data_IF_801638207559
#
_entry.id   IF_801638207559
#
_cell.length_a   1.000
_cell.length_b   1.000
_cell.length_c   1.000
_cell.angle_alpha   90.00
_cell.angle_beta   90.00
_cell.angle_gamma   90.00
#
_symmetry.space_group_name_H-M   'P 1'
#
loop_
_entity.id
_entity.type
_entity.pdbx_description
1 polymer ?
#
# COMPACT_ATOMS: atom_id res chain seq x y z
N UNK A 1 -8.88 -22.39 39.27
CA UNK A 1 -8.81 -20.88 40.04
C UNK A 1 -7.34 -20.68 41.12
N UNK A 2 -6.55 -21.33 40.33
CA UNK A 2 -4.85 -20.96 41.52
C UNK A 2 -4.83 -21.48 43.05
N UNK A 3 -5.74 -21.88 43.36
CA UNK A 3 -5.65 -22.56 44.90
C UNK A 3 -6.65 -23.76 45.02
N UNK A 4 -6.45 -24.44 46.20
CA UNK A 4 -6.83 -25.74 46.10
C UNK A 4 -8.30 -25.05 47.17
N UNK A 5 -9.67 -25.67 46.87
CA UNK A 5 -10.45 -25.88 47.35
C UNK A 5 -11.23 -26.84 47.94
N UNK A 6 -11.34 -26.96 49.30
CA UNK A 6 -12.06 -28.72 50.18
C UNK A 6 -12.93 -29.21 49.14
N UNK A 7 -13.45 -30.10 49.12
CA UNK A 7 -14.57 -31.08 48.43
C UNK A 7 -15.68 -30.63 49.28
N UNK A 8 -15.61 -30.42 50.91
CA UNK A 8 -16.06 -30.07 51.42
C UNK A 8 -17.07 -28.63 51.10
N UNK A 9 -16.02 -27.61 50.88
CA UNK A 9 -16.38 -26.52 50.43
C UNK A 9 -17.13 -26.60 49.41
N UNK A 10 -16.74 -27.15 48.16
CA UNK A 10 -17.48 -27.28 46.67
C UNK A 10 -18.69 -27.70 47.15
N UNK A 11 -18.65 -28.48 47.88
CA UNK A 11 -20.04 -29.66 48.29
C UNK A 11 -21.06 -28.44 48.84
N UNK A 12 -21.15 -27.31 49.67
CA UNK A 12 -21.57 -26.26 50.33
C UNK A 12 -21.80 -25.53 49.41
N UNK A 13 -20.66 -25.05 49.38
CA UNK A 13 -21.47 -23.70 47.96
C UNK A 13 -22.54 -24.43 46.66
N UNK A 14 -22.20 -25.60 46.28
CA UNK A 14 -23.11 -26.23 45.30
C UNK A 14 -24.58 -26.27 46.29
N UNK A 15 -24.80 -26.75 47.63
CA UNK A 15 -25.93 -26.55 48.40
C UNK A 15 -26.48 -25.34 48.69
N UNK A 16 -25.88 -24.20 48.66
CA UNK A 16 -26.52 -23.00 48.50
C UNK A 16 -26.63 -22.43 47.44
N UNK A 17 -26.14 -22.88 46.55
CA UNK A 17 -26.70 -22.58 45.01
C UNK A 17 -27.82 -22.96 44.66
N UNK A 18 -28.52 -23.89 45.28
CA UNK A 18 -29.29 -25.30 44.79
C UNK A 18 -29.17 -25.75 43.84
N UNK A 19 -27.79 -26.21 43.77
CA UNK A 19 -27.57 -26.59 42.29
C UNK A 19 -27.31 -28.23 42.47
N UNK A 20 -27.82 -29.39 42.37
CA UNK A 20 -28.04 -30.74 42.36
C UNK A 20 -26.82 -30.88 41.75
N UNK A 21 -25.79 -32.23 42.24
CA UNK A 21 -24.56 -33.05 42.27
C UNK A 21 -24.32 -34.33 42.53
N UNK A 22 -23.69 -35.24 41.85
CA UNK A 22 -23.74 -36.34 42.18
C UNK A 22 -22.22 -36.17 42.66
N UNK A 23 -21.35 -36.46 43.87
CA UNK A 23 -20.25 -36.38 44.04
C UNK A 23 -19.26 -38.05 43.69
N UNK A 24 -17.85 -38.02 43.53
CA UNK A 24 -17.42 -39.53 42.55
C UNK A 24 -16.01 -38.86 42.86
N UNK A 25 -15.27 -38.78 43.99
CA UNK A 25 -13.88 -38.73 44.86
C UNK A 25 -13.80 -36.94 44.57
N UNK A 26 -12.67 -37.10 43.68
CA UNK A 26 -12.47 -35.58 43.19
C UNK A 26 -13.03 -34.67 42.49
N UNK A 27 -14.20 -35.93 41.37
CA UNK A 27 -15.08 -35.29 40.82
C UNK A 27 -16.93 -34.86 41.07
N UNK A 28 -17.08 -34.00 40.98
CA UNK A 28 -18.45 -33.17 40.70
C UNK A 28 -19.39 -33.27 39.28
N UNK A 29 -20.02 -33.88 39.62
CA UNK A 29 -21.12 -33.93 38.28
C UNK A 29 -22.43 -33.28 38.59
N UNK A 30 -22.40 -31.84 37.83
CA UNK A 30 -23.11 -31.07 38.06
C UNK A 30 -24.35 -30.81 37.45
N UNK A 31 -25.34 -30.99 38.02
CA UNK A 31 -26.71 -30.72 37.15
C UNK A 31 -27.49 -29.30 37.61
N UNK A 32 -27.16 -28.85 36.09
CA UNK A 32 -27.73 -27.28 36.17
C UNK A 32 -29.04 -27.15 36.33
N UNK A 33 -29.67 -26.23 37.16
CA UNK A 33 -31.18 -25.93 36.82
C UNK A 33 -31.53 -25.28 36.02
N UNK A 34 -33.21 -25.61 35.18
CA UNK A 34 -33.53 -24.50 34.19
C UNK A 34 -33.11 -22.79 34.65
N UNK A 35 -33.62 -22.38 35.41
CA UNK A 35 -33.65 -21.19 36.28
C UNK A 35 -32.13 -20.59 35.75
N UNK A 36 -30.86 -21.54 35.64
CA UNK A 36 -29.42 -21.08 35.47
C UNK A 36 -29.16 -21.29 34.38
N UNK A 37 -29.79 -20.32 33.30
CA UNK A 37 -29.68 -20.49 31.55
C UNK A 37 -28.61 -19.95 31.41
N UNK A 38 -27.50 -19.17 32.28
CA UNK A 38 -26.41 -18.67 32.33
C UNK A 38 -25.15 -19.64 32.39
N UNK A 39 -25.13 -20.48 33.03
CA UNK A 39 -24.11 -21.26 33.30
C UNK A 39 -24.33 -23.03 32.21
N UNK A 40 -23.28 -22.79 31.21
CA UNK A 40 -23.36 -23.21 29.86
C UNK A 40 -21.76 -24.09 29.75
N UNK A 41 -21.21 -23.67 30.35
CA UNK A 41 -19.81 -24.53 30.06
C UNK A 41 -19.21 -24.44 31.82
N UNK A 42 -18.21 -25.59 31.57
CA UNK A 42 -17.25 -25.68 32.86
C UNK A 42 -16.94 -24.28 33.48
N UNK A 43 -16.46 -23.31 33.08
CA UNK A 43 -15.95 -21.69 33.67
C UNK A 43 -16.71 -21.58 33.90
N UNK A 44 -18.48 -21.01 33.89
CA UNK A 44 -19.69 -20.54 34.51
C UNK A 44 -19.68 -21.54 35.94
N UNK A 45 -19.23 -22.81 36.14
CA UNK A 45 -19.50 -22.96 37.48
C UNK A 45 -18.20 -23.00 37.97
N UNK A 46 -16.97 -22.76 37.64
CA UNK A 46 -15.22 -22.49 38.28
C UNK A 46 -15.95 -21.05 39.19
N UNK A 47 -16.96 -20.10 37.63
CA UNK A 47 -17.25 -18.92 38.46
C UNK A 47 -18.15 -18.57 39.60
N UNK A 48 -19.27 -19.59 39.70
CA UNK A 48 -19.66 -19.56 41.17
C UNK A 48 -19.26 -20.15 41.97
N UNK A 49 -18.44 -21.05 42.19
CA UNK A 49 -17.41 -21.43 42.96
C UNK A 49 -16.95 -20.36 43.63
N UNK A 50 -15.82 -19.48 42.48
CA UNK A 50 -15.10 -18.24 43.21
C UNK A 50 -15.95 -17.25 43.91
N UNK A 51 -17.01 -17.23 43.21
CA UNK A 51 -18.09 -16.09 43.73
C UNK A 51 -18.42 -16.69 45.59
N UNK A 52 -18.87 -17.83 45.61
CA UNK A 52 -19.00 -18.04 46.90
C UNK A 52 -18.24 -18.30 47.83
N UNK A 53 -16.74 -18.78 47.42
CA UNK A 53 -15.46 -18.90 47.86
C UNK A 53 -15.00 -17.35 48.55
N UNK A 54 -15.53 -16.51 47.97
CA UNK A 54 -14.70 -14.87 48.02
C UNK A 54 -13.68 -14.75 47.18
N UNK A 55 -13.50 -13.92 46.30
CA UNK A 55 -12.24 -13.32 45.04
C UNK A 55 -11.16 -12.97 45.85
N UNK A 56 -11.79 -12.61 47.33
CA UNK A 56 -10.40 -11.74 48.03
C UNK A 56 -9.44 -12.98 48.30
N UNK A 57 -10.31 -14.54 48.42
CA UNK A 57 -9.35 -15.63 49.18
C UNK A 57 -8.46 -16.13 47.56
N UNK A 58 -8.70 -15.38 46.60
CA UNK A 58 -8.04 -16.38 45.05
C UNK A 58 -6.18 -15.31 45.44
N UNK A 59 -5.73 -16.43 45.09
CA UNK A 59 -3.75 -15.89 45.37
C UNK A 59 -3.97 -14.89 43.75
N UNK A 60 -2.97 -13.88 44.47
CA UNK A 60 -2.95 -13.26 43.04
C UNK A 60 -1.66 -14.04 42.25
N UNK A 61 -1.93 -14.38 41.06
CA UNK A 61 -0.82 -15.20 40.44
C UNK A 61 -0.26 -14.37 38.85
N UNK A 62 0.97 -14.32 38.63
CA UNK A 62 1.82 -13.61 37.76
C UNK A 62 1.80 -14.68 36.84
N UNK A 63 1.30 -14.48 35.13
CA UNK A 63 1.67 -15.41 34.26
C UNK A 63 3.31 -15.81 33.90
N UNK A 64 3.46 -16.98 33.91
CA UNK A 64 4.43 -17.69 33.80
C UNK A 64 4.70 -18.28 32.21
N UNK A 65 5.40 -17.33 31.60
CA UNK A 65 5.87 -17.81 30.40
C UNK A 65 7.22 -17.90 30.00
N UNK A 66 7.90 -18.37 29.16
CA UNK A 66 9.38 -18.11 28.63
C UNK A 66 9.41 -16.43 28.17
N UNK A 67 10.29 -15.83 28.75
CA UNK A 67 11.05 -14.81 28.35
C UNK A 67 10.81 -14.59 26.71
N UNK A 68 10.56 -13.87 25.74
CA UNK A 68 10.67 -13.53 24.69
C UNK A 68 11.26 -12.39 24.14
N UNK A 69 12.16 -11.95 23.33
CA UNK A 69 12.42 -10.71 23.15
C UNK A 69 11.95 -10.41 22.58
N UNK A 70 10.92 -8.67 22.56
CA UNK A 70 9.87 -8.13 21.73
C UNK A 70 10.53 -8.07 20.15
N UNK A 71 9.77 -7.62 19.22
CA UNK A 71 10.14 -8.01 18.00
C UNK A 71 8.64 -7.41 17.06
N UNK A 72 9.17 -6.77 16.30
CA UNK A 72 8.37 -6.44 14.62
C UNK A 72 8.07 -7.81 13.55
N UNK A 73 6.43 -8.22 13.74
CA UNK A 73 6.57 -9.09 12.54
C UNK A 73 7.01 -8.25 11.04
N UNK A 74 7.48 -9.26 9.62
CA UNK A 74 7.56 -8.26 8.66
C UNK A 74 7.04 -7.45 8.34
N UNK A 75 5.52 -7.67 8.19
CA UNK A 75 4.10 -6.88 8.34
C UNK A 75 4.34 -5.83 8.68
N UNK A 76 4.68 -5.77 10.55
CA UNK A 76 4.29 -4.59 11.36
C UNK A 76 5.37 -3.52 10.52
N UNK A 77 6.97 -4.36 10.88
CA UNK A 77 8.00 -3.09 10.06
C UNK A 77 7.42 -2.59 8.70
N UNK A 78 6.69 -3.46 7.81
CA UNK A 78 6.83 -2.85 6.26
C UNK A 78 5.69 -1.71 6.75
N UNK A 79 4.44 -2.00 7.50
CA UNK A 79 3.70 -0.84 7.93
C UNK A 79 4.15 0.26 8.47
N UNK A 80 4.47 0.19 9.44
CA UNK A 80 5.50 1.29 9.84
C UNK A 80 6.37 2.49 9.13
N UNK A 81 7.56 0.80 8.15
CA UNK A 81 8.31 2.18 7.25
C UNK A 81 7.30 3.26 6.00
N UNK A 82 6.47 2.58 5.59
CA UNK A 82 4.96 2.59 4.19
C UNK A 82 4.91 4.28 5.17
N UNK A 83 4.02 3.99 6.40
CA UNK A 83 3.14 5.22 7.36
C UNK A 83 4.40 6.21 7.53
N UNK A 84 5.55 5.97 8.07
CA UNK A 84 6.78 6.78 8.47
C UNK A 84 7.16 7.35 6.49
N UNK A 85 7.14 6.97 5.32
CA UNK A 85 7.76 7.28 4.34
C UNK A 85 6.08 8.26 3.84
N UNK A 86 4.90 7.84 4.12
CA UNK A 86 4.19 8.86 3.24
C UNK A 86 3.68 9.79 4.32
N UNK A 87 4.10 10.38 5.74
CA UNK A 87 4.18 11.29 6.30
C UNK A 87 5.28 12.53 5.76
N UNK A 88 6.58 11.61 5.72
CA UNK A 88 7.80 12.23 5.69
C UNK A 88 8.06 12.74 4.12
N UNK A 89 6.72 12.38 3.21
CA UNK A 89 6.27 12.51 1.80
C UNK A 89 5.33 13.77 1.69
N UNK A 90 4.93 14.15 3.00
CA UNK A 90 3.64 15.07 3.17
C UNK A 90 2.35 15.04 3.06
N UNK A 91 1.99 13.52 3.34
CA UNK A 91 0.67 13.19 3.12
C UNK A 91 -0.20 12.80 4.45
N UNK A 92 -0.78 13.33 4.71
CA UNK A 92 -2.01 12.78 5.89
C UNK A 92 -2.38 11.56 6.16
N UNK A 93 -2.63 10.31 6.92
CA UNK A 93 -3.17 9.16 7.31
C UNK A 93 -4.57 9.58 7.48
N UNK A 94 -5.72 8.50 6.84
CA UNK A 94 -6.97 8.57 6.90
C UNK A 94 -7.01 7.62 7.38
N UNK A 95 -8.41 7.14 7.74
CA UNK A 95 -8.95 5.76 8.57
C UNK A 95 -10.39 5.99 8.10
N UNK A 96 -10.60 5.04 6.73
CA UNK A 96 -12.05 5.56 6.29
C UNK A 96 -12.97 3.85 6.67
N UNK A 97 -14.03 3.81 6.56
CA UNK A 97 -15.30 2.73 6.94
C UNK A 97 -14.61 1.04 5.77
N UNK A 98 -14.45 -0.17 6.06
CA UNK A 98 -14.64 -1.04 5.62
C UNK A 98 -15.78 -1.25 4.44
N UNK A 99 -17.00 -0.51 4.86
CA UNK A 99 -18.17 -0.90 4.63
C UNK A 99 -18.21 0.77 3.34
N UNK A 100 -18.93 0.65 2.34
CA UNK A 100 -19.20 1.39 1.25
C UNK A 100 -20.86 0.98 0.90
N UNK A 101 -21.39 1.98 0.28
CA UNK A 101 -22.50 1.80 -0.55
C UNK A 101 -22.23 0.90 -1.94
N UNK A 102 -23.06 0.53 -2.30
CA UNK A 102 -23.24 -0.93 -3.36
C UNK A 102 -22.39 -0.12 -4.84
N UNK A 103 -22.63 0.91 -5.05
CA UNK A 103 -22.52 1.76 -5.97
C UNK A 103 -21.55 1.86 -6.22
N UNK A 104 -20.49 2.31 -5.05
CA UNK A 104 -19.07 2.62 -5.06
C UNK A 104 -18.18 1.41 -4.88
N UNK A 105 -18.96 0.03 -3.99
CA UNK A 105 -17.73 -0.80 -4.04
C UNK A 105 -17.10 -1.55 -5.30
N UNK A 106 -17.19 -1.53 -6.27
CA UNK A 106 -16.69 -1.77 -7.67
C UNK A 106 -16.45 -0.37 -8.21
N UNK A 107 -15.89 0.80 -7.77
CA UNK A 107 -15.43 1.65 -8.36
C UNK A 107 -13.59 2.15 -8.16
N UNK A 108 -12.88 2.29 -9.06
CA UNK A 108 -11.44 2.21 -9.07
C UNK A 108 -10.82 0.87 -8.51
N UNK A 109 -11.41 0.33 -8.45
CA UNK A 109 -10.84 -1.22 -8.40
C UNK A 109 -9.52 -1.84 -9.09
N UNK A 110 -8.79 -1.93 -8.49
CA UNK A 110 -7.50 -2.16 -9.14
C UNK A 110 -7.63 -3.52 -9.88
N UNK A 111 -6.76 -3.59 -10.99
CA UNK A 111 -6.93 -4.49 -11.90
C UNK A 111 -6.35 -5.67 -11.44
N UNK A 112 -5.77 -6.11 -10.24
CA UNK A 112 -6.09 -7.51 -10.02
C UNK A 112 -6.64 -7.95 -8.88
N UNK A 113 -7.29 -6.78 -8.46
CA UNK A 113 -8.66 -7.43 -7.32
C UNK A 113 -9.91 -7.82 -8.23
N UNK A 114 -9.89 -7.04 -9.65
CA UNK A 114 -10.83 -7.00 -10.35
C UNK A 114 -11.05 -8.57 -10.75
N UNK A 115 -9.61 -8.85 -11.10
CA UNK A 115 -9.60 -10.37 -11.85
C UNK A 115 -9.51 -11.46 -10.93
N UNK A 116 -9.83 -10.93 -9.29
CA UNK A 116 -9.86 -12.26 -8.36
C UNK A 116 -10.94 -12.33 -7.69
N UNK A 117 -12.19 -10.66 -7.55
CA UNK A 117 -13.42 -10.93 -7.05
C UNK A 117 -14.57 -10.98 -8.44
N UNK A 118 -15.33 -11.83 -7.85
CA UNK A 118 -16.60 -12.21 -8.66
C UNK A 118 -17.53 -10.72 -8.51
N UNK A 119 -17.82 -10.23 -7.36
CA UNK A 119 -18.62 -9.23 -6.97
C UNK A 119 -18.28 -9.05 -5.10
N UNK A 120 -18.52 -7.50 -5.02
CA UNK A 120 -18.64 -7.16 -3.56
C UNK A 120 -19.21 -8.22 -2.65
N UNK A 121 -18.82 -8.31 -1.20
CA UNK A 121 -19.67 -8.52 0.01
C UNK A 121 -20.60 -7.89 -0.14
N UNK A 122 -21.85 -8.16 0.47
CA UNK A 122 -22.81 -7.25 0.61
C UNK A 122 -23.62 -8.24 2.46
N UNK A 123 -23.62 -7.15 3.22
CA UNK A 123 -24.13 -7.39 4.45
C UNK A 123 -25.52 -7.93 4.34
N UNK A 124 -25.73 -9.31 5.14
CA UNK A 124 -27.18 -9.57 5.16
C UNK A 124 -28.42 -8.40 5.90
N UNK A 125 -27.55 -7.62 7.28
CA UNK A 125 -28.30 -7.04 7.76
C UNK A 125 -27.57 -5.42 8.05
N UNK A 126 -27.46 -4.54 6.87
CA UNK A 126 -26.63 -3.26 6.80
C UNK A 126 -27.25 -2.68 7.75
N UNK A 127 -26.51 -1.93 8.95
CA UNK A 127 -27.02 -0.60 9.63
C UNK A 127 -28.12 0.41 8.82
N UNK A 128 -27.13 0.83 7.38
CA UNK A 128 -27.65 1.98 6.55
C UNK A 128 -27.18 1.21 5.40
N UNK A 129 -27.63 1.89 4.55
CA UNK A 129 -27.95 2.01 2.95
C UNK A 129 -26.25 2.16 2.39
N UNK A 130 -25.46 3.23 3.56
CA UNK A 130 -24.28 3.50 2.95
C UNK A 130 -23.02 2.76 3.33
N UNK A 131 -23.26 1.67 4.10
CA UNK A 131 -22.81 1.15 4.54
C UNK A 131 -22.90 -0.41 4.56
N UNK A 132 -24.10 -0.54 3.28
CA UNK A 132 -24.14 -2.33 3.43
C UNK A 132 -23.29 -3.87 2.58
N UNK A 133 -21.63 -2.82 2.15
CA UNK A 133 -20.74 -3.73 1.22
C UNK A 133 -19.71 -3.57 1.59
N UNK A 134 -18.89 -4.67 1.76
CA UNK A 134 -17.84 -4.57 1.91
C UNK A 134 -16.68 -3.59 0.75
N UNK A 135 -15.76 -3.25 1.17
CA UNK A 135 -15.18 -2.19 -0.31
C UNK A 135 -14.30 -3.13 -0.97
N UNK A 136 -14.07 -2.85 -1.80
CA UNK A 136 -12.99 -3.76 -3.28
C UNK A 136 -11.61 -2.39 -3.06
N UNK A 137 -11.81 -1.49 -3.01
CA UNK A 137 -11.04 -0.44 -3.58
C UNK A 137 -11.00 0.42 -1.93
N UNK A 138 -10.32 1.40 -1.41
CA UNK A 138 -10.40 2.52 -0.60
C UNK A 138 -9.82 3.59 -1.12
N UNK A 139 -9.99 3.67 -2.47
CA UNK A 139 -9.67 5.16 -3.57
C UNK A 139 -11.27 6.27 -3.46
N UNK A 140 -12.73 5.43 -3.60
CA UNK A 140 -13.50 6.27 -3.49
C UNK A 140 -13.70 6.57 -2.21
N UNK A 141 -13.48 5.76 -0.75
CA UNK A 141 -13.58 6.83 0.09
C UNK A 141 -12.82 7.94 0.86
N UNK A 142 -11.38 7.83 -0.07
CA UNK A 142 -10.21 8.52 -0.17
C UNK A 142 -10.91 10.02 -0.74
N UNK A 143 -11.43 9.84 -2.26
CA UNK A 143 -12.71 10.58 -2.89
C UNK A 143 -13.31 11.57 -2.12
N UNK A 144 -14.13 10.98 -1.16
CA UNK A 144 -15.29 11.42 -0.79
C UNK A 144 -14.31 12.35 0.84
N UNK A 145 -13.83 11.72 1.49
CA UNK A 145 -12.89 12.27 2.51
C UNK A 145 -12.19 13.72 2.10
N UNK A 146 -11.65 13.63 0.52
CA UNK A 146 -11.35 14.48 -0.13
C UNK A 146 -12.39 16.09 -0.11
N UNK A 147 -13.14 15.45 -1.09
CA UNK A 147 -14.79 16.19 -1.59
C UNK A 147 -15.28 16.78 -0.39
N UNK A 148 -15.29 15.78 1.01
CA UNK A 148 -15.79 16.80 2.39
C UNK A 148 -14.83 17.35 2.85
N UNK A 149 -13.61 17.70 2.79
CA UNK A 149 -12.65 19.14 3.16
C UNK A 149 -12.72 20.09 1.70
N UNK A 150 -12.44 19.99 0.87
CA UNK A 150 -12.70 20.78 -0.34
C UNK A 150 -13.76 21.63 -0.02
N UNK A 151 -15.14 20.95 0.23
CA UNK A 151 -16.70 21.07 0.55
C UNK A 151 -16.53 22.66 1.37
N UNK A 152 -15.38 22.38 2.22
CA UNK A 152 -14.89 22.96 3.59
C UNK A 152 -13.79 24.03 3.50
N UNK A 153 -13.53 24.35 2.48
CA UNK A 153 -12.20 25.91 1.83
C UNK A 153 -11.55 24.77 1.84
N UNK A 154 -10.84 23.26 2.36
CA UNK A 154 -9.62 23.15 2.57
C UNK A 154 -9.01 22.64 1.31
N UNK A 155 -8.04 23.11 0.11
CA UNK A 155 -8.16 23.04 -1.27
C UNK A 155 -7.20 22.13 -1.69
N UNK A 156 -6.09 22.09 -0.65
CA UNK A 156 -4.69 21.39 -0.80
C UNK A 156 -4.91 20.62 0.17
N UNK A 157 -4.76 19.36 -0.25
CA UNK A 157 -5.28 17.51 0.64
C UNK A 157 -4.16 16.68 -0.44
N UNK A 158 -3.44 16.00 0.29
CA UNK A 158 -2.50 14.49 0.21
C UNK A 158 -3.25 13.72 1.12
N UNK A 159 -4.20 12.82 0.79
CA UNK A 159 -4.48 11.78 1.97
C UNK A 159 -3.87 10.82 1.78
N UNK A 160 -3.42 9.44 2.77
CA UNK A 160 -3.04 8.29 2.27
C UNK A 160 -3.73 7.37 3.10
N UNK A 161 -4.21 6.22 2.90
CA UNK A 161 -4.97 5.06 3.82
C UNK A 161 -4.04 3.70 3.68
N UNK A 162 -3.74 3.28 5.00
CA UNK A 162 -3.30 1.69 4.83
C UNK A 162 -4.12 0.89 5.23
N UNK A 163 -4.72 -0.14 4.51
CA UNK A 163 -6.10 -0.52 4.74
C UNK A 163 -6.44 -2.08 4.49
N UNK A 164 -7.42 -2.50 4.13
CA UNK A 164 -8.05 -3.89 4.24
C UNK A 164 -8.65 -3.65 3.32
N UNK A 165 -9.04 -4.84 2.26
CA UNK A 165 -10.03 -4.85 0.70
C UNK A 165 -10.38 -6.40 1.30
N UNK A 166 -11.69 -6.52 0.94
CA UNK A 166 -12.33 -7.85 1.05
C UNK A 166 -12.83 -8.53 -0.59
N UNK A 167 -12.12 -9.72 -0.89
CA UNK A 167 -12.01 -10.30 -2.03
C UNK A 167 -13.34 -11.70 -1.95
N UNK A 168 -14.17 -11.73 -2.69
CA UNK A 168 -14.78 -13.18 -2.61
C UNK A 168 -14.97 -13.43 -4.01
N UNK A 169 -14.30 -14.81 -4.24
CA UNK A 169 -14.48 -15.72 -5.85
C UNK A 169 -15.91 -16.13 -5.62
N UNK A 170 -16.93 -15.91 -4.81
CA UNK A 170 -18.60 -16.20 -4.25
C UNK A 170 -19.27 -15.10 -5.20
N UNK A 171 -20.59 -15.49 -5.99
CA UNK A 171 -21.70 -14.84 -5.97
C UNK A 171 -22.17 -15.00 -4.32
N UNK A 172 -21.73 -15.99 -4.13
CA UNK A 172 -23.01 -16.03 -3.21
C UNK A 172 -21.56 -16.65 -1.90
N UNK A 173 -21.63 -15.64 -0.50
CA UNK A 173 -20.49 -15.89 0.56
C UNK A 173 -20.84 -17.05 1.13
N UNK A 174 -20.11 -18.48 1.26
CA UNK A 174 -20.18 -19.24 2.08
C UNK A 174 -18.71 -19.88 2.94
N UNK A 175 -17.81 -18.88 2.72
CA UNK A 175 -16.70 -18.84 3.66
C UNK A 175 -16.63 -17.13 4.03
N UNK A 176 -15.36 -16.87 4.92
CA UNK A 176 -15.02 -15.72 5.02
C UNK A 176 -14.50 -15.34 3.48
N UNK A 177 -14.37 -13.73 3.34
CA UNK A 177 -13.58 -13.16 2.05
C UNK A 177 -12.21 -13.23 2.70
N UNK A 178 -11.32 -13.20 0.95
CA UNK A 178 -10.27 -13.26 1.76
C UNK A 178 -10.10 -11.12 2.03
N UNK A 179 -8.86 -11.32 2.57
CA UNK A 179 -8.81 -9.91 3.23
C UNK A 179 -7.44 -9.54 2.56
N UNK A 180 -7.22 -8.84 1.92
CA UNK A 180 -5.76 -8.18 1.42
C UNK A 180 -5.46 -6.79 1.37
N UNK A 181 -4.53 -6.54 2.10
CA UNK A 181 -3.66 -5.13 2.76
C UNK A 181 -3.51 -4.17 1.45
N UNK A 182 -3.53 -3.36 1.16
CA UNK A 182 -3.26 -2.13 0.90
C UNK A 182 -3.05 -1.15 1.00
N UNK A 183 -2.15 -0.32 0.59
CA UNK A 183 -1.54 0.99 0.63
C UNK A 183 -2.24 1.80 -0.61
N UNK A 184 -3.02 3.49 0.19
CA UNK A 184 -3.66 4.11 -1.57
C UNK A 184 -3.38 5.14 -0.89
N UNK A 185 -3.27 6.66 -1.80
CA UNK A 185 -3.55 7.94 -1.69
C UNK A 185 -4.43 8.52 -2.82
N UNK A 186 -4.70 10.03 -2.12
CA UNK A 186 -5.70 10.68 -3.00
C UNK A 186 -5.21 12.15 -3.07
N UNK A 187 -4.39 12.77 -4.03
CA UNK A 187 -4.16 14.16 -3.78
C UNK A 187 -4.91 15.54 -4.58
N UNK A 188 -5.24 16.55 -3.82
CA UNK A 188 -5.86 17.37 -4.83
C UNK A 188 -4.82 18.96 -4.53
N UNK A 189 -5.03 19.43 -5.28
CA UNK A 189 -4.79 21.15 -5.33
C UNK A 189 -3.40 21.43 -5.23
N UNK A 190 -2.84 22.25 -4.75
CA UNK A 190 -1.27 22.05 -4.68
C UNK A 190 -0.56 21.93 -3.88
N UNK A 191 0.58 21.03 -4.55
CA UNK A 191 1.91 20.45 -3.94
C UNK A 191 2.42 21.67 -2.72
N UNK A 192 3.05 21.96 -3.61
CA UNK A 192 3.74 23.14 -3.24
C UNK A 192 3.14 24.55 -3.17
N UNK A 193 2.98 25.30 -1.77
CA UNK A 193 2.18 26.41 -1.97
C UNK A 193 3.55 27.77 -0.68
N UNK A 194 4.32 28.60 -1.53
CA UNK A 194 5.07 29.38 -0.96
C UNK A 194 5.37 30.44 -1.45
N UNK A 195 4.10 31.00 -0.98
CA UNK A 195 3.51 32.59 -0.89
C UNK A 195 4.85 33.41 -1.15
N UNK A 196 5.44 33.64 -0.17
CA UNK A 196 6.74 34.76 -0.17
C UNK A 196 7.60 34.60 -1.13
N UNK A 197 7.78 33.33 -1.76
CA UNK A 197 9.09 33.18 -2.51
C UNK A 197 8.41 33.17 -3.98
N UNK A 198 6.74 33.32 -4.16
CA UNK A 198 5.85 33.13 -5.39
C UNK A 198 6.29 31.86 -6.00
N UNK A 199 6.17 30.74 -5.18
CA UNK A 199 6.70 29.06 -5.69
C UNK A 199 5.14 28.53 -5.79
N UNK A 200 4.99 27.83 -6.53
CA UNK A 200 3.56 27.17 -6.33
C UNK A 200 3.91 26.11 -7.58
N UNK A 201 3.41 24.79 -7.32
CA UNK A 201 3.18 23.45 -7.50
C UNK A 201 2.28 23.05 -7.74
N UNK A 202 0.28 23.02 -8.56
CA UNK A 202 -0.13 22.04 -8.30
C UNK A 202 0.21 20.27 -8.29
N UNK A 203 -1.01 19.46 -8.20
CA UNK A 203 -0.37 18.07 -7.95
C UNK A 203 -0.93 17.68 -9.44
N UNK A 204 -0.13 17.22 -9.78
CA UNK A 204 0.14 16.51 -11.13
C UNK A 204 0.56 14.55 -11.30
N UNK A 205 0.17 14.32 -12.55
CA UNK A 205 0.57 13.12 -12.33
C UNK A 205 2.21 12.48 -11.82
N UNK A 206 3.29 13.21 -12.12
CA UNK A 206 4.44 13.77 -11.58
C UNK A 206 4.54 13.41 -10.62
N UNK A 207 3.80 14.00 -9.36
CA UNK A 207 3.86 14.23 -7.79
C UNK A 207 3.63 13.08 -7.35
N UNK A 208 2.38 12.70 -8.13
CA UNK A 208 1.65 11.16 -7.54
C UNK A 208 2.69 9.78 -8.09
N UNK A 209 3.26 9.95 -8.80
CA UNK A 209 4.55 8.76 -9.06
C UNK A 209 5.65 8.76 -8.75
N UNK A 210 6.06 10.48 -8.02
CA UNK A 210 7.19 10.47 -7.61
C UNK A 210 7.38 9.96 -6.06
N UNK A 211 5.87 9.93 -6.10
CA UNK A 211 5.33 9.35 -3.91
C UNK A 211 5.81 8.40 -4.55
N UNK A 212 5.37 6.61 -5.32
CA UNK A 212 5.34 5.78 -5.14
C UNK A 212 6.83 5.15 -5.83
N UNK A 213 7.80 6.53 -6.66
CA UNK A 213 9.14 6.19 -6.90
C UNK A 213 10.04 6.38 -5.60
N UNK A 214 9.53 7.31 -5.08
CA UNK A 214 10.77 7.08 -3.57
C UNK A 214 10.09 6.15 -2.53
N UNK A 215 8.50 5.60 -2.66
CA UNK A 215 8.21 4.57 -2.32
C UNK A 215 9.32 3.50 -2.28
N UNK A 216 9.32 3.17 -3.52
CA UNK A 216 10.23 1.99 -4.74
C UNK A 216 11.86 2.02 -3.90
N UNK A 217 12.42 3.65 -3.84
CA UNK A 217 13.45 3.56 -3.24
C UNK A 217 13.90 3.13 -2.13
N UNK A 218 13.09 3.69 -0.86
CA UNK A 218 12.81 3.27 0.39
C UNK A 218 12.74 1.84 1.02
N UNK A 219 12.20 1.24 -0.74
CA UNK A 219 11.72 -0.33 -0.05
C UNK A 219 13.38 -1.09 -0.81
N UNK A 220 14.28 -0.50 -1.46
CA UNK A 220 15.14 -1.14 -2.32
C UNK A 220 14.09 -2.09 -3.63
N UNK A 221 12.69 -1.73 -3.67
CA UNK A 221 12.19 -2.41 -4.91
C UNK A 221 12.02 -1.82 -6.33
N UNK A 222 12.01 -2.38 -7.27
CA UNK A 222 12.13 -1.31 -8.36
C UNK A 222 10.59 -1.55 -9.01
N UNK A 223 10.07 -0.70 -9.04
CA UNK A 223 8.59 -0.43 -9.45
C UNK A 223 8.55 -0.22 -11.12
N UNK A 224 7.73 -0.71 -12.08
CA UNK A 224 7.44 -0.45 -13.43
C UNK A 224 6.22 0.21 -13.40
N UNK A 225 6.36 1.07 -14.23
CA UNK A 225 5.33 1.80 -14.55
C UNK A 225 4.88 1.25 -16.29
N UNK A 226 3.62 1.26 -16.27
CA UNK A 226 2.84 0.92 -17.72
C UNK A 226 1.50 1.67 -18.23
N UNK A 227 1.32 2.15 -18.96
CA UNK A 227 0.22 2.93 -19.09
C UNK A 227 -0.94 2.36 -19.56
N UNK A 228 -2.11 2.54 -19.10
CA UNK A 228 -3.02 1.65 -19.13
C UNK A 228 -4.19 2.47 -19.12
N UNK A 229 -5.38 2.10 -19.29
CA UNK A 229 -7.14 2.58 -19.21
C UNK A 229 -7.76 1.62 -18.09
N UNK A 230 -8.19 2.48 -17.13
CA UNK A 230 -9.00 2.12 -16.88
C UNK A 230 -10.28 2.66 -15.94
N UNK A 231 -11.65 2.06 -15.45
CA UNK A 231 -12.92 2.52 -15.88
C UNK A 231 -12.76 3.71 -14.74
N UNK A 232 -13.19 5.03 -14.54
CA UNK A 232 -13.38 6.12 -13.59
C UNK A 232 -11.67 6.74 -13.48
N UNK A 233 -11.04 6.68 -13.95
CA UNK A 233 -9.42 7.32 -14.44
C UNK A 233 -9.50 7.89 -15.96
N UNK A 234 -8.48 8.78 -15.63
CA UNK A 234 -8.35 9.19 -16.88
C UNK A 234 -7.42 8.59 -18.28
N UNK A 235 -7.87 8.84 -19.56
CA UNK A 235 -7.60 7.32 -19.96
C UNK A 235 -6.06 7.73 -20.41
N UNK A 236 -5.21 8.82 -20.63
CA UNK A 236 -4.36 9.58 -21.36
C UNK A 236 -2.99 9.61 -19.79
N UNK A 237 -3.73 9.66 -18.32
CA UNK A 237 -3.05 10.06 -17.31
C UNK A 237 -2.82 9.02 -16.55
N UNK A 238 -3.26 7.49 -16.78
CA UNK A 238 -3.31 6.30 -15.96
C UNK A 238 -1.86 5.28 -16.01
N UNK A 239 -1.19 4.66 -15.36
CA UNK A 239 -0.49 3.75 -15.34
C UNK A 239 -0.86 2.54 -14.32
N UNK A 240 -0.63 1.41 -14.90
CA UNK A 240 -0.16 0.02 -14.02
C UNK A 240 0.79 0.45 -13.03
N UNK A 241 1.57 -0.16 -11.68
CA UNK A 241 2.51 -0.08 -11.41
C UNK A 241 2.49 -1.64 -10.90
N UNK A 242 3.94 -2.18 -11.03
CA UNK A 242 4.49 -3.55 -10.91
C UNK A 242 5.49 -3.34 -10.39
N UNK A 243 6.00 -4.83 -9.83
CA UNK A 243 7.03 -4.94 -8.95
C UNK A 243 7.85 -6.79 -9.26
N UNK A 244 8.92 -6.48 -10.06
CA UNK A 244 9.20 -7.91 -10.48
C UNK A 244 8.22 -8.38 -11.14
N UNK A 245 7.45 -7.58 -12.56
CA UNK A 245 6.62 -8.33 -13.57
C UNK A 245 4.90 -8.67 -12.74
N UNK A 246 4.90 -8.56 -11.03
CA UNK A 246 3.33 -9.00 -10.98
C UNK A 246 3.14 -7.45 -10.77
N UNK A 247 2.25 -7.08 -11.40
CA UNK A 247 1.22 -6.19 -11.32
C UNK A 247 0.74 -5.74 -9.17
N UNK A 248 1.42 -4.99 -9.03
CA UNK A 248 0.48 -4.26 -7.46
C UNK A 248 -0.30 -3.34 -7.60
N UNK A 249 -0.66 -2.31 -8.83
CA UNK A 249 -1.95 -1.64 -8.65
C UNK A 249 -1.33 -0.38 -9.52
N UNK A 250 -2.13 0.92 -9.51
CA UNK A 250 -2.14 1.78 -10.15
C UNK A 250 -2.02 3.27 -9.24
N UNK A 251 -1.50 4.24 -10.90
CA UNK A 251 -1.26 5.53 -10.18
C UNK A 251 -2.16 6.13 -11.61
N UNK A 252 -3.09 7.45 -11.23
CA UNK A 252 -3.49 8.35 -12.40
C UNK A 252 -4.16 9.15 -11.51
N UNK A 253 -4.51 10.23 -13.03
CA UNK A 253 -5.61 11.14 -12.46
C UNK A 253 -7.54 10.38 -12.64
N UNK A 254 -7.91 11.01 -11.44
CA UNK A 254 -9.29 10.46 -11.88
C UNK A 254 -10.12 11.33 -12.79
N UNK A 255 -10.75 10.38 -13.54
CA UNK A 255 -11.43 10.94 -14.59
C UNK A 255 -12.69 11.78 -14.32
N UNK A 256 -12.21 13.58 -15.16
CA UNK A 256 -12.84 14.65 -15.20
C UNK A 256 -14.37 14.71 -15.04
N UNK A 257 -14.71 13.55 -15.51
CA UNK A 257 -16.71 13.52 -14.70
C UNK A 257 -16.87 13.24 -13.53
N UNK A 258 -15.90 12.41 -13.58
CA UNK A 258 -16.18 11.94 -11.50
C UNK A 258 -15.90 12.95 -10.65
N UNK A 259 -14.38 13.79 -11.37
CA UNK A 259 -13.98 14.57 -10.19
C UNK A 259 -15.01 15.98 -10.43
N UNK A 260 -16.06 16.21 -11.14
CA UNK A 260 -17.03 17.43 -11.67
C UNK A 260 -18.15 16.48 -10.11
N UNK A 261 -18.30 15.47 -10.34
CA UNK A 261 -19.77 15.18 -9.53
C UNK A 261 -19.23 15.27 -8.08
N UNK A 262 -17.86 15.23 -7.80
CA UNK A 262 -18.01 15.39 -6.37
C UNK A 262 -16.86 16.64 -6.05
N UNK A 263 -17.07 17.34 -7.05
CA UNK A 263 -16.89 18.79 -6.62
C UNK A 263 -15.30 18.93 -6.21
N UNK A 264 -14.23 18.21 -7.48
CA UNK A 264 -13.06 18.38 -7.23
C UNK A 264 -12.10 18.98 -8.23
N UNK A 265 -11.09 19.44 -7.96
CA UNK A 265 -10.22 19.87 -9.19
C UNK A 265 -9.19 18.76 -9.39
N UNK A 266 -8.46 19.04 -10.91
CA UNK A 266 -7.10 17.44 -11.13
C UNK A 266 -7.07 16.91 -9.58
N UNK A 267 -7.21 15.78 -9.38
CA UNK A 267 -7.05 14.70 -8.44
C UNK A 267 -6.44 13.34 -9.15
N UNK A 268 -5.21 13.42 -8.27
CA UNK A 268 -4.46 11.88 -8.81
C UNK A 268 -4.83 11.21 -7.35
N UNK A 269 -4.67 9.77 -7.73
CA UNK A 269 -4.91 8.82 -6.84
C UNK A 269 -3.48 7.61 -7.00
N UNK A 270 -3.57 6.74 -6.01
CA UNK A 270 -2.82 5.29 -6.45
C UNK A 270 -3.26 4.50 -5.66
N UNK A 271 -3.05 3.12 -5.40
CA UNK A 271 -3.33 1.92 -4.61
C UNK A 271 -2.35 0.96 -4.99
N UNK A 272 -1.52 0.55 -4.47
CA UNK A 272 -0.78 -1.08 -4.41
C UNK A 272 -1.26 -1.72 -3.19
N UNK A 273 -0.54 -2.88 -3.60
CA UNK A 273 -1.18 -4.33 -2.81
C UNK A 273 0.16 -4.46 -1.99
N UNK A 274 -0.21 -4.33 -0.60
CA UNK A 274 1.02 -4.30 0.59
C UNK A 274 1.41 -5.49 0.47
N UNK A 275 1.03 -6.63 0.82
CA UNK A 275 1.20 -7.92 0.24
C UNK A 275 2.59 -8.68 -0.29
N UNK A 276 2.14 -7.60 -1.86
CA UNK A 276 3.28 -8.18 -2.70
C UNK A 276 4.62 -7.39 -2.02
N UNK A 277 4.54 -6.28 -1.72
CA UNK A 277 5.67 -6.00 -1.63
C UNK A 277 6.43 -6.95 0.04
N UNK A 278 5.37 -7.01 1.00
CA UNK A 278 5.78 -7.75 1.84
C UNK A 278 6.64 -8.93 1.37
N UNK A 279 6.22 -9.22 0.51
CA UNK A 279 6.75 -10.90 -0.16
C UNK A 279 7.91 -10.95 -0.70
N UNK A 280 8.51 -9.45 -1.40
CA UNK A 280 9.80 -8.84 -2.56
C UNK A 280 10.16 -8.65 -1.54
N UNK A 281 10.16 -7.69 -0.16
CA UNK A 281 11.01 -7.24 0.56
C UNK A 281 11.91 -8.20 0.60
N UNK A 282 13.44 -7.86 0.72
CA UNK A 282 14.25 -8.37 1.06
C UNK A 282 14.94 -7.66 2.27
N UNK A 283 14.56 -8.10 3.25
CA UNK A 283 15.66 -7.17 4.44
C UNK A 283 16.92 -7.32 5.09
N UNK A 284 17.89 -8.22 4.08
CA UNK A 284 19.24 -7.77 4.13
C UNK A 284 20.11 -6.64 2.84
N UNK A 285 20.23 -5.87 4.08
CA UNK A 285 20.80 -4.21 3.80
C UNK A 285 22.43 -4.79 3.87
N UNK A 286 22.58 -4.96 2.62
CA UNK A 286 24.32 -5.35 2.11
C UNK A 286 24.95 -3.84 2.07
N UNK A 287 26.29 -3.71 2.96
CA UNK A 287 26.80 -2.37 2.79
C UNK A 287 27.71 -2.27 1.57
N UNK A 288 28.13 -1.90 0.88
CA UNK A 288 28.46 -1.07 -0.07
C UNK A 288 29.63 0.24 0.00
N UNK A 289 30.68 -0.44 -0.28
CA UNK A 289 31.39 0.90 -0.12
C UNK A 289 31.69 1.90 -1.12
N UNK A 290 31.77 3.27 -0.32
CA UNK A 290 32.01 4.70 -1.51
C UNK A 290 32.99 4.08 -2.22
N UNK A 291 32.44 4.70 -3.50
CA UNK A 291 33.64 4.33 -4.70
C UNK A 291 34.38 5.62 -4.50
N UNK A 292 35.98 5.21 -4.70
CA UNK A 292 36.75 6.34 -4.29
C UNK A 292 37.45 6.74 -5.74
N UNK A 293 36.75 6.28 -7.00
CA UNK A 293 37.28 6.89 -8.28
C UNK A 293 36.15 7.87 -8.92
N UNK A 294 36.89 8.66 -9.77
CA UNK A 294 35.42 10.12 -9.98
C UNK A 294 34.50 9.42 -11.53
N UNK A 295 33.73 9.66 -11.02
CA UNK A 295 32.64 9.02 -12.26
C UNK A 295 32.50 10.57 -13.51
N UNK A 296 32.03 10.00 -14.43
CA UNK A 296 31.86 10.47 -15.98
C UNK A 296 30.69 10.88 -16.04
N UNK A 297 29.99 12.33 -16.23
CA UNK A 297 29.01 12.94 -16.66
C UNK A 297 28.59 13.17 -18.44
N UNK A 298 28.12 12.35 -18.86
CA UNK A 298 27.45 12.29 -20.07
C UNK A 298 26.01 12.85 -20.41
N UNK A 299 25.64 13.79 -21.47
CA UNK A 299 24.41 14.40 -21.26
C UNK A 299 24.18 14.02 -23.33
N UNK A 300 22.81 13.30 -23.59
CA UNK A 300 22.40 12.77 -24.40
C UNK A 300 20.96 13.76 -24.81
N UNK A 301 21.07 14.21 -26.30
CA UNK A 301 19.40 14.63 -26.57
C UNK A 301 18.83 13.62 -27.36
N UNK A 302 17.63 12.81 -27.50
CA UNK A 302 17.48 12.26 -28.30
C UNK A 302 16.15 12.50 -29.02
N UNK A 303 16.00 12.62 -30.43
CA UNK A 303 14.64 13.08 -30.75
C UNK A 303 13.90 11.79 -31.12
N UNK A 304 12.73 11.25 -30.75
CA UNK A 304 11.51 9.86 -30.61
C UNK A 304 10.28 10.86 -31.29
N UNK A 305 9.68 9.50 -31.45
CA UNK A 305 8.24 9.26 -31.56
C UNK A 305 7.40 9.61 -30.31
N UNK A 306 6.44 10.52 -30.05
CA UNK A 306 5.51 11.05 -29.30
C UNK A 306 5.18 9.69 -28.33
N UNK A 307 4.74 8.92 -28.54
CA UNK A 307 4.80 7.89 -28.00
C UNK A 307 5.58 6.79 -27.19
N UNK A 308 6.91 7.11 -27.63
CA UNK A 308 7.57 6.74 -27.22
C UNK A 308 8.30 6.68 -25.47
N UNK A 309 7.96 6.11 -24.47
CA UNK A 309 8.22 6.36 -23.01
C UNK A 309 9.72 6.62 -22.63
N UNK A 310 10.08 7.90 -21.67
CA UNK A 310 11.15 7.90 -21.47
C UNK A 310 11.54 6.51 -20.98
N UNK A 311 10.58 6.15 -19.88
CA UNK A 311 11.35 4.78 -19.02
C UNK A 311 11.57 3.96 -19.89
N UNK A 312 11.11 3.52 -21.27
CA UNK A 312 11.42 2.40 -22.34
C UNK A 312 13.34 2.90 -22.60
N UNK A 313 13.38 4.07 -22.98
CA UNK A 313 14.94 4.74 -23.30
C UNK A 313 15.54 4.46 -22.30
N UNK A 314 15.65 4.65 -21.20
CA UNK A 314 16.15 4.54 -19.76
C UNK A 314 16.65 3.09 -19.96
N UNK A 315 15.63 2.20 -19.80
CA UNK A 315 16.09 1.08 -19.71
C UNK A 315 17.07 0.12 -21.19
N UNK A 316 16.79 0.89 -22.32
CA UNK A 316 17.86 0.20 -23.14
C UNK A 316 19.03 1.31 -22.92
N UNK A 317 19.16 2.60 -22.21
CA UNK A 317 20.36 2.88 -21.75
C UNK A 317 20.90 2.30 -20.64
N UNK A 318 20.47 1.72 -19.57
CA UNK A 318 20.87 0.78 -18.79
C UNK A 318 21.42 -0.50 -19.20
N UNK A 319 21.07 -1.13 -20.21
CA UNK A 319 21.10 -2.20 -20.08
C UNK A 319 22.30 -2.32 -21.07
N UNK A 320 22.16 -1.34 -22.63
CA UNK A 320 23.16 -1.16 -22.87
C UNK A 320 24.82 -0.49 -22.48
N UNK A 321 24.37 0.20 -21.36
CA UNK A 321 25.28 0.99 -21.20
C UNK A 321 26.05 -0.12 -19.36
N UNK A 322 25.65 -0.98 -19.53
CA UNK A 322 26.19 -1.83 -18.32
C UNK A 322 27.35 -3.07 -18.79
N UNK A 323 28.35 -2.63 -17.71
CA UNK A 323 28.18 -2.52 -16.37
C UNK A 323 28.76 -1.27 -16.23
N UNK A 324 28.80 0.12 -16.90
CA UNK A 324 29.58 1.37 -16.58
C UNK A 324 28.86 2.37 -16.52
N UNK A 325 27.38 2.21 -16.78
CA UNK A 325 26.72 3.43 -16.49
C UNK A 325 25.77 2.97 -15.27
N UNK A 326 25.97 3.86 -14.17
CA UNK A 326 24.72 3.42 -12.67
C UNK A 326 23.89 4.32 -12.88
N UNK A 327 23.35 5.40 -13.03
CA UNK A 327 22.27 6.08 -13.56
C UNK A 327 22.29 7.01 -14.72
N UNK A 328 20.77 6.92 -14.92
CA UNK A 328 20.21 7.72 -16.38
C UNK A 328 19.12 8.77 -15.61
N UNK A 329 19.17 9.63 -16.06
CA UNK A 329 18.05 10.88 -15.65
C UNK A 329 17.27 11.72 -16.94
N UNK A 330 16.33 11.34 -16.69
CA UNK A 330 15.96 12.51 -17.61
C UNK A 330 15.89 13.81 -16.95
N UNK A 331 15.96 14.47 -18.01
CA UNK A 331 16.74 16.05 -17.03
C UNK A 331 15.26 16.80 -18.00
N UNK A 332 15.06 16.73 -19.40
CA UNK A 332 14.18 17.58 -20.28
C UNK A 332 13.46 17.19 -21.31
N UNK A 333 12.78 17.96 -21.13
CA UNK A 333 11.59 17.35 -22.64
C UNK A 333 11.31 18.33 -23.04
N UNK A 334 11.35 18.78 -24.60
CA UNK A 334 10.59 19.87 -25.56
C UNK A 334 10.08 18.59 -26.21
N UNK A 335 8.88 19.71 -26.59
CA UNK A 335 7.70 19.45 -27.54
C UNK A 335 8.02 20.96 -28.27
N UNK A 336 7.79 21.60 -29.34
CA UNK A 336 7.61 22.29 -29.94
C UNK A 336 7.93 22.34 -31.31
N UNK A 337 8.04 23.68 -32.03
CA UNK A 337 8.10 24.38 -33.27
C UNK A 337 9.19 24.00 -34.03
N UNK A 338 10.02 23.39 -33.29
CA UNK A 338 11.63 22.81 -34.12
C UNK A 338 11.25 21.42 -34.19
N UNK A 339 11.07 20.67 -33.71
CA UNK A 339 10.65 19.42 -34.04
C UNK A 339 9.39 18.86 -35.49
N UNK A 340 9.42 17.65 -35.86
CA UNK A 340 8.70 17.36 -36.73
C UNK A 340 7.19 16.82 -35.99
N UNK A 341 6.36 17.31 -36.58
CA UNK A 341 4.50 16.59 -35.83
C UNK A 341 4.58 15.26 -35.44
N UNK A 342 4.08 14.56 -34.23
CA UNK A 342 4.28 13.76 -33.24
C UNK A 342 5.74 13.52 -32.96
N UNK A 343 6.84 13.75 -32.82
CA UNK A 343 7.89 14.31 -32.24
C UNK A 343 8.43 14.80 -31.26
N UNK A 344 9.12 14.35 -30.40
CA UNK A 344 9.38 14.82 -29.05
C UNK A 344 11.24 14.53 -28.71
N UNK A 345 11.37 15.68 -27.65
CA UNK A 345 13.20 15.46 -27.72
C UNK A 345 13.17 15.48 -25.95
N UNK A 346 13.79 14.19 -25.87
CA UNK A 346 13.90 13.95 -24.15
C UNK A 346 15.76 13.97 -23.92
N UNK A 347 15.81 14.76 -23.03
CA UNK A 347 17.63 14.87 -22.51
C UNK A 347 17.14 14.33 -21.62
N UNK A 348 18.91 12.93 -21.52
CA UNK A 348 19.14 12.24 -20.63
C UNK A 348 20.49 12.17 -20.44
N UNK A 349 21.15 12.93 -18.65
CA UNK A 349 22.18 12.47 -17.89
C UNK A 349 22.55 10.95 -17.71
N UNK A 350 23.56 10.98 -17.68
CA UNK A 350 24.31 9.23 -17.84
C UNK A 350 25.45 9.58 -17.31
N UNK A 351 24.90 8.93 -15.90
CA UNK A 351 26.54 8.20 -14.96
C UNK A 351 27.11 7.27 -15.11
N UNK A 352 28.49 7.20 -16.14
CA UNK A 352 29.57 6.57 -16.10
C UNK A 352 29.94 6.12 -14.44
N UNK A 353 30.68 5.24 -13.74
CA UNK A 353 31.21 4.86 -13.01
C UNK A 353 31.92 3.23 -12.82
N UNK A 354 32.71 3.05 -12.63
CA UNK A 354 33.88 2.19 -11.92
C UNK A 354 34.11 2.12 -10.90
N UNK A 355 33.35 1.25 -9.65
CA UNK A 355 33.85 1.28 -8.22
C UNK A 355 35.08 0.78 -7.65
N UNK A 356 35.97 0.14 -8.64
CA UNK A 356 37.47 -0.41 -8.38
C UNK A 356 38.51 0.26 -9.23
N UNK A 357 38.25 1.22 -10.44
CA UNK A 357 39.24 1.74 -10.99
C UNK A 357 38.83 3.68 -11.70
N UNK A 358 39.54 3.97 -12.28
CA UNK A 358 39.04 5.41 -12.96
C UNK A 358 39.13 5.04 -14.66
N UNK A 359 37.65 5.12 -14.79
CA UNK A 359 37.40 4.83 -15.92
C UNK A 359 38.45 5.76 -17.47
N UNK A 360 38.86 4.97 -18.50
CA UNK A 360 39.43 5.89 -19.18
C UNK A 360 38.44 6.29 -20.21
N UNK A 361 38.49 7.60 -21.13
CA UNK A 361 37.83 8.33 -22.15
C UNK A 361 37.38 7.23 -23.11
N UNK A 362 38.81 6.44 -23.68
CA UNK A 362 38.33 5.45 -24.70
C UNK A 362 36.77 4.61 -24.48
N UNK A 363 37.18 4.25 -23.23
CA UNK A 363 35.70 2.83 -22.49
C UNK A 363 34.33 3.56 -22.21
N UNK A 364 34.79 5.07 -22.13
CA UNK A 364 33.41 5.46 -22.33
C UNK A 364 32.78 6.14 -22.92
N UNK A 365 33.78 6.26 -24.20
CA UNK A 365 32.96 6.22 -25.88
C UNK A 365 32.85 5.51 -26.37
N UNK A 366 33.37 3.98 -26.23
CA UNK A 366 32.94 2.71 -26.74
C UNK A 366 31.44 2.68 -26.34
N UNK A 367 31.08 2.55 -24.92
CA UNK A 367 30.10 1.99 -24.77
C UNK A 367 29.01 3.60 -24.74
N UNK A 368 29.47 4.77 -24.66
CA UNK A 368 28.47 5.81 -25.50
C UNK A 368 27.70 5.61 -26.86
N UNK A 369 28.97 4.85 -28.04
CA UNK A 369 28.16 5.14 -29.32
C UNK A 369 27.54 3.40 -29.01
N UNK A 370 27.71 2.29 -27.91
CA UNK A 370 26.79 0.99 -28.31
C UNK A 370 25.76 1.56 -27.44
N UNK A 371 24.98 2.29 -26.49
CA UNK A 371 23.70 3.04 -26.17
C UNK A 371 23.19 4.16 -27.38
N UNK A 372 24.32 4.57 -28.05
CA UNK A 372 23.65 5.75 -29.14
C UNK A 372 22.67 4.62 -29.88
N UNK A 373 23.63 3.28 -30.76
CA UNK A 373 22.98 2.49 -31.52
C UNK A 373 21.94 1.75 -31.16
N UNK A 374 21.78 1.43 -29.61
CA UNK A 374 20.53 0.79 -29.26
C UNK A 374 19.77 1.24 -29.33
N UNK A 375 19.35 2.42 -28.84
CA UNK A 375 17.95 3.39 -28.84
C UNK A 375 18.12 3.94 -30.39
N UNK A 376 18.96 3.92 -31.24
CA UNK A 376 18.47 4.15 -32.54
C UNK A 376 18.16 2.83 -33.11
N UNK A 377 18.14 1.73 -32.81
CA UNK A 377 17.76 0.66 -33.17
C UNK A 377 16.52 0.12 -32.84
N UNK A 378 16.07 0.35 -31.87
CA UNK A 378 15.03 -0.14 -30.82
C UNK A 378 14.03 1.42 -30.39
N UNK A 379 14.46 2.63 -30.55
CA UNK A 379 13.09 3.22 -30.38
C UNK A 379 13.19 4.37 -31.95
N UNK A 380 14.05 3.95 -32.89
CA UNK A 380 14.40 4.84 -34.14
C UNK A 380 14.53 6.22 -33.80
N UNK A 381 15.54 6.48 -32.04
CA UNK A 381 15.76 7.64 -31.76
C UNK A 381 17.12 8.41 -32.75
N UNK A 382 16.97 10.14 -32.63
CA UNK A 382 17.87 10.56 -33.67
C UNK A 382 18.34 11.60 -32.78
N UNK A 383 19.48 11.98 -32.75
CA UNK A 383 20.40 12.91 -31.69
C UNK A 383 20.06 13.70 -32.39
N UNK A 384 19.40 14.82 -31.26
CA UNK A 384 19.34 16.11 -31.74
C UNK A 384 20.59 17.30 -31.70
N UNK A 385 20.60 17.45 -32.79
CA UNK A 385 22.34 18.61 -33.05
C UNK A 385 22.00 19.80 -32.62
#
# INVERSE_FOLDING_TARGET
>A
LGTDISNEDIADIFRRLQVNYDQNGDEFHVSVPTRRGDITIFEDMLEEVARIYGYDNLPYTLPQGASQAGGLTLEQLLKRKLKAYFEGAGLHETITYSLTHEDKAQMLVSPEVKEKSVSPVALAMPMSEDHGTLRLSMVPELLESLSYNVARKQENLAFYEVGTVFISEEEKVTKQPEEMLRASGALTGEWLSHPWQQEKKSVDFFVAKGILEGLSEQLDLPFSYEKTKLDHMHPGRTATVSVNGKVIGFVGQVHPKLQKQLGLKETYVFDVNLEVLIEEYKKEEKFQTIPRHPSVSRDIALVVDENVTAGSIEATIAEAGSPLVKDVQVFDLYQGEHLDEGKKSLAFRLLYLDPLRTLKDQEVEETHNAILEAVKSQHQAELRG
#
